data_IF_017579337409
#
_entry.id   IF_017579337409
#
_cell.length_a   1.000
_cell.length_b   1.000
_cell.length_c   1.000
_cell.angle_alpha   90.00
_cell.angle_beta   90.00
_cell.angle_gamma   90.00
#
_symmetry.space_group_name_H-M   'P 1'
#
loop_
_entity.id
_entity.type
_entity.pdbx_description
1 polymer ?
#
# COMPACT_ATOMS: atom_id res chain seq x y z
N UNK A 1 23.56 -50.82 -44.63
CA UNK A 1 24.89 -50.02 -43.89
C UNK A 1 24.52 -49.17 -42.56
N UNK A 2 24.20 -49.76 -41.50
CA UNK A 2 23.16 -48.88 -40.38
C UNK A 2 24.07 -47.56 -39.77
N UNK A 3 23.26 -46.53 -39.41
CA UNK A 3 23.64 -45.34 -38.70
C UNK A 3 22.21 -45.04 -38.12
N UNK A 4 22.03 -45.51 -36.70
CA UNK A 4 21.71 -44.09 -35.53
C UNK A 4 21.81 -43.40 -35.50
N UNK A 5 20.82 -42.30 -35.14
CA UNK A 5 20.93 -41.04 -34.18
C UNK A 5 19.20 -41.08 -33.60
N UNK A 6 19.18 -41.41 -32.00
CA UNK A 6 17.85 -40.83 -31.45
C UNK A 6 18.43 -39.73 -31.07
N UNK A 7 17.15 -38.67 -30.62
CA UNK A 7 17.36 -37.74 -30.38
C UNK A 7 15.66 -37.27 -29.38
N UNK A 8 16.08 -37.61 -27.43
CA UNK A 8 15.15 -37.17 -26.93
C UNK A 8 14.69 -35.62 -26.94
N UNK A 9 13.49 -35.19 -27.15
CA UNK A 9 12.86 -33.71 -26.96
C UNK A 9 12.28 -33.93 -25.33
N UNK A 10 13.63 -33.42 -24.51
CA UNK A 10 13.77 -33.41 -22.79
C UNK A 10 12.49 -32.40 -22.31
N UNK A 11 11.51 -32.92 -21.63
CA UNK A 11 10.40 -31.78 -20.95
C UNK A 11 11.11 -31.31 -20.20
N UNK A 12 11.35 -30.01 -20.72
CA UNK A 12 11.75 -28.80 -19.28
C UNK A 12 10.98 -28.74 -17.79
N UNK A 13 10.79 -29.18 -17.18
CA UNK A 13 10.17 -29.03 -16.03
C UNK A 13 10.73 -27.51 -15.42
N UNK A 14 10.29 -26.57 -15.28
CA UNK A 14 10.34 -25.22 -14.70
C UNK A 14 10.31 -25.64 -13.37
N UNK A 15 11.41 -25.37 -13.25
CA UNK A 15 11.60 -25.04 -11.20
C UNK A 15 10.94 -23.67 -10.92
N UNK A 16 10.14 -24.05 -10.83
CA UNK A 16 9.34 -22.78 -10.05
C UNK A 16 10.05 -22.91 -8.53
N UNK A 17 11.38 -22.12 -8.44
CA UNK A 17 12.30 -21.80 -7.72
C UNK A 17 10.97 -21.12 -6.43
N UNK A 18 10.17 -21.58 -5.48
CA UNK A 18 9.78 -21.03 -4.58
C UNK A 18 10.45 -20.46 -3.68
N UNK A 19 11.36 -19.19 -3.53
CA UNK A 19 12.56 -19.00 -2.84
C UNK A 19 11.73 -19.43 -1.31
N UNK A 20 12.48 -20.32 -0.83
CA UNK A 20 12.50 -20.86 0.71
C UNK A 20 12.25 -19.92 1.76
N UNK A 21 10.72 -19.91 2.24
CA UNK A 21 10.17 -19.07 3.17
C UNK A 21 11.01 -18.82 4.56
N UNK A 22 12.34 -19.65 4.20
CA UNK A 22 13.67 -19.81 5.36
C UNK A 22 14.64 -18.96 5.45
N UNK A 23 14.28 -17.33 5.25
CA UNK A 23 15.68 -16.67 5.66
C UNK A 23 14.81 -15.07 6.74
N UNK A 24 13.64 -15.27 6.91
CA UNK A 24 13.41 -13.64 7.40
C UNK A 24 13.54 -14.05 9.01
N UNK A 25 14.20 -14.87 9.03
CA UNK A 25 14.59 -14.67 10.84
C UNK A 25 15.89 -13.94 11.10
N UNK A 26 15.61 -12.72 11.36
CA UNK A 26 16.48 -11.33 11.41
C UNK A 26 15.85 -9.84 11.70
N UNK A 27 16.60 -9.24 11.90
CA UNK A 27 16.13 -7.73 12.18
C UNK A 27 15.52 -7.11 11.09
N UNK A 28 15.67 -7.74 9.71
CA UNK A 28 14.94 -7.22 8.71
C UNK A 28 13.62 -7.56 8.42
N UNK A 29 12.95 -8.80 9.24
CA UNK A 29 11.76 -9.37 8.84
C UNK A 29 10.74 -8.61 10.06
N UNK A 30 11.41 -8.75 11.42
CA UNK A 30 11.01 -7.80 12.77
C UNK A 30 10.74 -6.37 12.05
N UNK A 31 11.14 -5.84 11.56
CA UNK A 31 11.22 -4.25 10.97
C UNK A 31 10.37 -4.14 9.74
N UNK A 32 10.39 -5.17 8.88
CA UNK A 32 9.03 -5.20 8.09
C UNK A 32 7.94 -5.31 8.32
N UNK A 33 7.40 -6.13 9.64
CA UNK A 33 6.37 -6.20 10.34
C UNK A 33 6.00 -5.29 11.00
N UNK A 34 6.57 -3.89 11.59
CA UNK A 34 6.57 -2.96 12.27
C UNK A 34 6.28 -1.72 11.35
N UNK A 35 6.89 -1.75 9.97
CA UNK A 35 6.21 -1.18 9.38
C UNK A 35 5.24 -1.33 8.65
N UNK A 36 4.55 -2.31 8.18
CA UNK A 36 3.71 -3.16 8.23
C UNK A 36 2.03 -2.95 8.99
N UNK A 37 2.57 -3.04 9.99
CA UNK A 37 1.98 -2.38 11.08
C UNK A 37 1.69 -0.75 11.26
N UNK A 38 2.34 0.16 10.71
CA UNK A 38 2.60 1.23 11.33
C UNK A 38 1.55 2.04 10.11
N UNK A 39 1.56 1.42 8.64
CA UNK A 39 1.52 1.97 7.67
C UNK A 39 -0.69 1.42 7.96
N UNK A 40 -0.69 0.47 8.58
CA UNK A 40 -2.25 0.24 9.18
C UNK A 40 -2.69 1.37 10.35
N UNK A 41 -1.67 1.59 10.90
CA UNK A 41 -2.60 2.00 12.27
C UNK A 41 -1.99 4.23 11.76
N UNK A 42 -1.39 4.73 11.07
CA UNK A 42 -1.38 5.72 10.44
C UNK A 42 -2.38 5.80 9.57
N UNK A 43 -2.79 4.94 8.24
CA UNK A 43 -3.88 5.15 7.22
C UNK A 43 -5.61 5.10 8.34
N UNK A 44 -5.37 4.60 9.69
CA UNK A 44 -6.16 4.82 10.44
C UNK A 44 -6.38 5.93 11.06
N UNK A 45 -5.70 6.38 11.78
CA UNK A 45 -5.21 7.81 11.97
C UNK A 45 -5.64 8.61 11.14
N UNK A 46 -5.13 8.68 9.92
CA UNK A 46 -5.36 9.75 8.48
C UNK A 46 -7.02 9.75 8.57
N UNK A 47 -7.25 8.65 8.16
CA UNK A 47 -8.81 8.89 8.01
C UNK A 47 -9.52 9.43 9.17
N UNK A 48 -9.22 9.10 10.18
CA UNK A 48 -9.62 9.96 11.75
C UNK A 48 -9.82 11.60 11.42
N UNK A 49 -7.92 11.81 11.71
CA UNK A 49 -8.24 12.97 10.79
C UNK A 49 -8.74 14.07 9.68
N UNK A 50 -8.86 13.27 8.63
CA UNK A 50 -9.66 13.85 7.78
C UNK A 50 -11.20 13.89 7.99
N UNK A 51 -11.82 13.20 8.91
CA UNK A 51 -13.05 13.29 9.00
C UNK A 51 -13.57 14.47 10.24
N UNK A 52 -12.40 14.33 10.61
CA UNK A 52 -12.16 16.35 11.29
C UNK A 52 -12.59 17.64 10.96
N UNK A 53 -12.41 17.35 9.60
CA UNK A 53 -12.21 18.76 8.53
C UNK A 53 -13.65 18.98 8.83
N UNK A 54 -13.79 20.30 8.66
CA UNK A 54 -15.29 21.02 8.50
C UNK A 54 -15.51 21.01 6.52
N UNK A 55 -16.68 20.33 6.71
CA UNK A 55 -17.71 20.28 5.14
C UNK A 55 -18.42 21.01 5.59
N UNK A 56 -18.13 22.13 6.05
CA UNK A 56 -19.90 23.51 5.89
C UNK A 56 -19.05 23.99 4.40
N UNK A 57 -18.26 23.55 3.95
CA UNK A 57 -17.97 24.33 2.35
C UNK A 57 -18.22 23.09 1.39
N UNK A 58 -19.17 23.16 0.70
CA UNK A 58 -19.28 22.16 -0.91
C UNK A 58 -17.89 21.83 -0.90
N UNK A 59 -17.06 22.59 -1.52
CA UNK A 59 -15.80 22.67 -2.43
C UNK A 59 -14.99 21.25 -1.55
N UNK A 60 -15.11 21.75 0.17
CA UNK A 60 -14.23 21.21 1.25
C UNK A 60 -14.98 19.68 1.46
N UNK A 61 -16.11 19.80 1.26
CA UNK A 61 -17.11 18.31 1.34
C UNK A 61 -16.11 17.76 0.22
N UNK A 62 -16.20 17.79 -0.66
CA UNK A 62 -16.14 17.61 -2.38
C UNK A 62 -14.86 16.63 -1.72
N UNK A 63 -13.67 17.43 -1.63
CA UNK A 63 -12.92 16.98 -1.50
C UNK A 63 -12.58 16.39 -0.22
N UNK A 64 -12.87 16.83 1.29
CA UNK A 64 -12.90 15.59 2.27
C UNK A 64 -13.37 14.06 1.59
N UNK A 65 -14.38 14.20 0.20
CA UNK A 65 -14.69 12.92 -0.27
C UNK A 65 -14.05 11.92 -1.08
N UNK A 66 -13.40 13.15 -1.79
CA UNK A 66 -12.15 12.42 -2.51
C UNK A 66 -10.98 11.70 -2.13
N UNK A 67 -10.91 11.99 -0.67
CA UNK A 67 -9.55 11.91 0.29
C UNK A 67 -10.14 10.77 0.97
N UNK A 68 -11.34 10.12 1.41
CA UNK A 68 -11.69 9.50 2.16
C UNK A 68 -11.97 7.81 1.01
N UNK A 69 -12.10 8.77 -0.46
CA UNK A 69 -12.08 7.77 -1.03
C UNK A 69 -10.92 7.12 -1.87
N UNK A 70 -10.07 7.51 -1.79
CA UNK A 70 -8.51 7.40 -1.86
C UNK A 70 -7.89 6.03 -1.14
N UNK A 71 -8.15 6.84 0.21
CA UNK A 71 -8.29 6.58 1.96
C UNK A 71 -8.52 5.08 1.74
N UNK A 72 -9.79 4.41 1.51
CA UNK A 72 -10.27 3.56 1.42
C UNK A 72 -9.46 2.08 0.60
N UNK A 73 -9.39 3.13 -0.86
CA UNK A 73 -8.51 2.17 -1.83
C UNK A 73 -7.19 1.66 -1.71
N UNK A 74 -6.73 2.33 -0.75
CA UNK A 74 -5.39 2.07 -0.05
C UNK A 74 -5.54 1.10 1.01
N UNK A 75 -6.72 1.30 1.85
CA UNK A 75 -7.15 0.33 2.85
C UNK A 75 -7.67 -1.32 1.98
N UNK A 76 -8.30 -0.96 1.21
CA UNK A 76 -8.41 -2.54 0.18
C UNK A 76 -6.97 -2.89 -0.63
N UNK A 77 -6.09 -1.93 -1.01
CA UNK A 77 -4.85 -2.60 -1.25
C UNK A 77 -4.05 -3.11 -0.37
N UNK A 78 -3.73 -2.66 0.60
CA UNK A 78 -3.58 -3.21 2.14
C UNK A 78 -4.29 -4.56 2.16
N UNK A 79 -5.73 -4.46 2.39
CA UNK A 79 -6.45 -5.84 2.49
C UNK A 79 -5.96 -7.26 1.71
N UNK A 80 -5.72 -6.65 0.64
CA UNK A 80 -5.02 -7.91 -0.79
C UNK A 80 -3.64 -8.29 -0.43
N UNK A 81 -2.80 -6.89 -0.17
CA UNK A 81 -1.67 -7.57 0.20
C UNK A 81 -1.30 -8.62 1.58
N UNK A 82 -2.27 -8.11 2.67
CA UNK A 82 -2.32 -9.07 3.87
C UNK A 82 -2.51 -10.30 3.24
N UNK A 83 -4.07 -10.16 2.34
CA UNK A 83 -4.65 -11.82 2.02
C UNK A 83 -3.32 -12.67 1.16
N UNK A 84 -2.72 -12.01 0.49
CA UNK A 84 -1.55 -12.58 -0.03
C UNK A 84 -0.50 -13.38 0.62
N UNK A 85 0.00 -12.82 1.66
CA UNK A 85 1.18 -13.15 2.79
C UNK A 85 0.41 -13.97 3.48
N UNK A 86 -0.94 -13.77 3.99
CA UNK A 86 -1.44 -15.25 4.86
C UNK A 86 -1.56 -16.33 3.85
N UNK A 87 -1.70 -16.31 3.28
CA UNK A 87 -2.09 -17.48 2.06
C UNK A 87 -0.25 -17.96 1.30
N UNK A 88 0.29 -17.57 1.97
CA UNK A 88 1.75 -17.86 1.19
C UNK A 88 2.13 -17.27 -0.19
N UNK A 89 1.69 -16.20 -0.58
CA UNK A 89 1.36 -15.73 -1.73
C UNK A 89 2.66 -14.65 -1.90
N UNK A 90 3.11 -13.81 -2.97
CA UNK A 90 3.64 -12.97 -3.03
C UNK A 90 2.83 -11.95 -2.49
N UNK A 91 3.41 -10.27 -2.09
CA UNK A 91 2.33 -9.41 -2.52
C UNK A 91 2.16 -8.74 -3.66
N UNK A 92 0.84 -8.81 -3.78
CA UNK A 92 0.22 -8.37 -4.90
C UNK A 92 0.44 -7.15 -5.54
N UNK A 93 1.49 -6.68 -6.71
CA UNK A 93 1.77 -5.51 -7.38
C UNK A 93 0.80 -4.46 -7.69
N UNK A 94 -0.10 -5.15 -8.43
CA UNK A 94 -1.35 -4.18 -8.57
C UNK A 94 -1.90 -3.84 -7.03
N UNK A 95 -2.02 -4.66 -6.23
CA UNK A 95 -2.27 -3.97 -4.88
C UNK A 95 -1.79 -3.00 -4.09
N UNK A 96 0.03 -2.64 -4.50
CA UNK A 96 0.57 -2.10 -3.98
C UNK A 96 0.71 -0.80 -4.94
N UNK A 97 0.56 -0.76 -6.00
CA UNK A 97 -0.01 0.01 -6.84
C UNK A 97 -1.05 1.12 -6.87
N UNK A 98 -2.24 0.24 -6.16
CA UNK A 98 -3.54 0.41 -6.01
C UNK A 98 -3.69 1.47 -3.83
N UNK A 99 -2.59 0.72 -3.39
CA UNK A 99 -2.16 2.01 -2.34
C UNK A 99 -1.49 2.78 -2.51
N UNK A 100 -0.14 2.86 -3.43
CA UNK A 100 0.36 3.99 -3.76
C UNK A 100 -0.93 5.22 -4.34
N UNK A 101 -1.55 4.84 -5.51
CA UNK A 101 -2.57 5.29 -6.01
C UNK A 101 -3.93 6.40 -5.11
N UNK A 102 -4.22 5.87 -4.30
CA UNK A 102 -5.43 5.84 -3.51
C UNK A 102 -4.79 6.89 -2.14
N UNK A 103 -3.61 6.49 -1.48
CA UNK A 103 -2.53 7.63 -0.90
C UNK A 103 -2.29 9.36 -1.73
N UNK A 104 -1.74 9.31 -2.68
CA UNK A 104 -1.92 9.68 -3.90
C UNK A 104 -2.75 11.29 -4.32
N UNK A 105 -4.26 10.12 -4.48
CA UNK A 105 -5.34 10.78 -4.66
C UNK A 105 -5.88 11.83 -2.88
N UNK A 106 -5.86 11.25 -1.73
CA UNK A 106 -5.94 11.82 -0.99
C UNK A 106 -4.83 13.05 -0.94
N UNK A 107 -3.60 13.31 -1.18
CA UNK A 107 -3.09 14.09 -0.58
C UNK A 107 -3.53 15.30 -1.77
N UNK A 108 -3.66 15.00 -3.34
CA UNK A 108 -3.92 15.76 -4.17
C UNK A 108 -4.96 16.41 -3.67
N UNK A 109 -6.20 15.90 -3.30
CA UNK A 109 -7.77 16.22 -2.86
C UNK A 109 -7.28 16.99 -1.56
N UNK A 110 -6.43 16.94 -0.54
CA UNK A 110 -6.59 17.56 1.11
C UNK A 110 -5.55 18.65 0.29
N UNK A 111 -4.58 18.93 -0.76
CA UNK A 111 -3.72 19.96 -1.23
C UNK A 111 -4.75 20.81 -1.78
N UNK A 112 -5.42 20.97 -2.08
CA UNK A 112 -6.45 21.31 -3.23
C UNK A 112 -7.76 22.19 -1.77
N UNK A 113 -7.81 22.03 -1.00
CA UNK A 113 -8.57 22.46 -0.31
C UNK A 113 -8.26 24.25 0.03
N UNK A 114 -8.74 25.10 -0.35
CA UNK A 114 -8.63 26.25 -0.46
C UNK A 114 -9.59 27.27 0.75
N UNK A 115 -9.68 26.81 1.70
CA UNK A 115 -10.72 27.04 2.68
C UNK A 115 -9.91 27.46 4.01
N UNK A 116 -10.08 29.10 4.42
CA UNK A 116 -9.63 29.57 5.61
C UNK A 116 -10.04 28.77 6.93
N UNK A 117 -11.22 28.56 7.02
CA UNK A 117 -11.93 27.88 8.20
C UNK A 117 -11.84 26.70 8.60
N UNK A 118 -11.00 25.64 8.02
CA UNK A 118 -10.57 24.67 8.18
C UNK A 118 -9.07 24.23 8.14
N UNK A 119 -8.13 25.39 8.13
CA UNK A 119 -6.88 25.44 7.83
C UNK A 119 -6.14 24.57 8.79
N UNK A 120 -6.51 24.64 10.00
CA UNK A 120 -5.42 23.89 11.05
C UNK A 120 -5.77 22.07 11.11
N UNK A 121 -7.25 22.29 10.57
CA UNK A 121 -7.40 20.51 10.65
C UNK A 121 -7.27 20.19 9.16
N UNK A 122 -7.31 20.66 8.03
CA UNK A 122 -6.41 20.39 7.19
C UNK A 122 -5.22 19.84 7.08
N UNK A 123 -4.35 20.83 7.91
CA UNK A 123 -3.16 20.67 8.04
C UNK A 123 -2.56 19.69 8.75
N UNK A 124 -3.49 19.18 9.92
CA UNK A 124 -3.66 17.91 10.76
C UNK A 124 -3.57 17.04 9.49
N UNK A 125 -4.57 16.73 9.17
CA UNK A 125 -4.80 15.66 8.05
C UNK A 125 -3.60 15.24 7.09
N UNK A 126 -3.22 16.46 6.92
CA UNK A 126 -2.07 16.68 5.64
C UNK A 126 -0.61 16.01 6.15
N UNK A 127 -0.32 16.30 7.45
CA UNK A 127 0.30 15.87 8.07
C UNK A 127 0.62 14.26 8.66
N UNK A 128 -0.22 13.80 8.75
CA UNK A 128 -1.04 12.44 8.59
C UNK A 128 -1.14 11.50 7.95
N UNK A 129 -1.53 12.51 6.68
CA UNK A 129 -1.52 11.57 5.64
C UNK A 129 0.11 11.73 4.64
N UNK A 130 1.40 12.30 4.99
CA UNK A 130 2.49 12.32 4.75
C UNK A 130 2.76 11.19 5.77
N UNK A 131 3.17 11.37 6.95
CA UNK A 131 3.61 10.12 7.60
C UNK A 131 3.32 8.99 7.31
N UNK A 132 1.37 8.48 6.75
CA UNK A 132 1.41 6.92 5.95
C UNK A 132 1.70 6.85 4.53
N UNK A 133 2.08 8.04 4.00
CA UNK A 133 2.95 7.62 2.83
C UNK A 133 4.41 7.59 2.85
N UNK A 134 5.25 7.75 4.32
CA UNK A 134 6.61 7.51 4.91
C UNK A 134 6.25 6.34 5.24
N UNK A 135 5.11 5.73 5.86
CA UNK A 135 5.16 4.26 6.52
C UNK A 135 4.84 3.42 5.46
N UNK A 136 4.40 3.77 4.38
CA UNK A 136 4.44 2.75 3.05
C UNK A 136 5.55 3.11 2.28
N UNK A 137 6.32 4.03 2.25
CA UNK A 137 7.75 4.30 1.74
C UNK A 137 8.40 3.36 2.42
N UNK A 138 8.74 3.22 4.02
CA UNK A 138 9.53 2.39 4.61
C UNK A 138 8.72 0.95 4.43
N UNK A 139 7.54 0.34 4.45
CA UNK A 139 7.54 -0.63 4.10
C UNK A 139 8.45 -1.45 2.47
N UNK A 140 8.41 -0.60 1.63
CA UNK A 140 8.99 -0.73 0.56
C UNK A 140 10.57 -1.12 0.76
N UNK A 141 10.90 -0.21 1.19
CA UNK A 141 12.57 0.01 1.49
C UNK A 141 12.98 -1.50 2.44
N UNK A 142 12.00 -2.24 3.22
CA UNK A 142 12.54 -2.88 4.26
C UNK A 142 11.57 -4.52 3.73
N UNK A 143 10.87 -4.70 3.02
CA UNK A 143 9.94 -6.23 2.88
C UNK A 143 10.24 -7.24 2.01
#
# INVERSE_FOLDING_TARGET
MARLIALFIVFLAALVTAAPLGTRAGLGSIKCNIDRFKIVTSLAATNAAVKQIDTSSSDTAAAVGTAQTGLSSAADGIKTIALNIITGQSPSAAARTQVQNGLNDAQTALTGINDSTAGATVAAAQSKLAATIQDGDDVVADC
#
